data_IF_616197615336
#
_entry.id   IF_616197615336
#
_cell.length_a   1.000
_cell.length_b   1.000
_cell.length_c   1.000
_cell.angle_alpha   90.00
_cell.angle_beta   90.00
_cell.angle_gamma   90.00
#
_symmetry.space_group_name_H-M   'P 1'
#
loop_
_entity.id
_entity.type
_entity.pdbx_description
1 polymer ?
#
# COMPACT_ATOMS: atom_id res chain seq x y z
N UNK A 1 6.91 24.39 9.79
CA UNK A 1 6.08 24.60 8.57
C UNK A 1 5.18 23.62 7.97
N UNK A 2 3.32 24.03 8.39
CA UNK A 2 2.68 22.79 8.40
C UNK A 2 2.37 22.30 7.13
N UNK A 3 2.14 20.95 6.84
CA UNK A 3 1.25 20.26 5.58
C UNK A 3 0.97 19.31 6.48
N UNK A 4 -0.34 19.15 7.19
CA UNK A 4 -0.81 18.09 7.87
C UNK A 4 -2.10 18.33 6.72
N UNK A 5 -2.40 16.54 6.24
CA UNK A 5 -3.10 16.27 5.69
C UNK A 5 -4.41 16.47 6.38
N UNK A 6 -5.27 17.17 5.40
CA UNK A 6 -7.16 16.64 5.28
C UNK A 6 -7.51 15.78 6.30
N UNK A 7 -7.95 16.81 7.33
CA UNK A 7 -9.33 16.73 8.45
C UNK A 7 -10.24 15.52 8.64
N UNK A 8 -9.25 14.36 8.73
CA UNK A 8 -9.07 13.02 9.68
C UNK A 8 -8.17 12.56 10.38
N UNK A 9 -7.23 13.48 10.38
CA UNK A 9 -5.83 13.33 11.01
C UNK A 9 -5.49 13.72 12.50
N UNK A 10 -6.98 14.42 13.30
CA UNK A 10 -7.02 14.90 14.21
C UNK A 10 -7.69 14.24 15.40
N UNK A 11 -7.96 12.04 14.85
CA UNK A 11 -8.56 11.49 15.47
C UNK A 11 -7.94 11.28 17.35
N UNK A 12 -6.51 9.92 17.15
CA UNK A 12 -6.14 9.49 17.94
C UNK A 12 -4.59 10.24 17.97
N UNK A 13 -4.61 11.18 17.12
CA UNK A 13 -3.09 11.32 17.36
C UNK A 13 -2.14 12.15 18.75
N UNK A 14 -3.23 12.62 19.38
CA UNK A 14 -3.13 13.53 20.40
C UNK A 14 -2.09 12.52 21.75
N UNK A 15 -3.61 11.71 21.91
CA UNK A 15 -3.23 10.65 22.70
C UNK A 15 -1.73 9.19 22.28
N UNK A 16 -1.51 9.28 21.51
CA UNK A 16 -0.73 8.54 20.75
C UNK A 16 0.78 9.67 20.83
N UNK A 17 0.64 11.07 20.32
CA UNK A 17 1.70 11.62 20.60
C UNK A 17 1.86 11.97 22.13
N UNK A 18 1.35 11.58 22.76
CA UNK A 18 1.39 12.29 24.88
C UNK A 18 2.03 10.71 25.42
N UNK A 19 2.49 9.15 24.29
CA UNK A 19 2.87 7.99 24.97
C UNK A 19 4.47 8.38 25.21
N UNK A 20 5.04 7.69 25.59
CA UNK A 20 6.75 7.82 26.22
C UNK A 20 7.63 7.57 24.49
N UNK A 21 8.15 7.79 24.35
CA UNK A 21 9.06 7.50 23.19
C UNK A 21 9.92 6.27 23.55
N UNK A 22 9.98 5.81 24.39
CA UNK A 22 10.60 4.54 24.96
C UNK A 22 10.01 3.75 26.13
N UNK A 23 9.83 2.20 25.94
CA UNK A 23 9.31 1.67 27.17
C UNK A 23 10.47 1.13 28.17
N UNK A 24 11.82 1.87 27.97
CA UNK A 24 12.69 1.45 28.87
C UNK A 24 12.72 2.23 30.22
N UNK A 25 13.09 1.88 31.13
CA UNK A 25 13.14 2.67 32.84
C UNK A 25 11.21 2.53 33.66
N UNK A 26 10.21 2.24 32.44
CA UNK A 26 9.28 1.65 32.67
C UNK A 26 8.87 0.78 33.59
N UNK A 27 8.04 0.50 34.47
CA UNK A 27 7.61 -1.08 35.42
C UNK A 27 6.85 -1.46 34.04
N UNK A 28 7.11 -2.83 34.70
CA UNK A 28 5.85 -3.77 33.44
C UNK A 28 4.55 -3.70 33.27
N UNK A 29 3.98 -2.93 34.28
CA UNK A 29 2.66 -2.35 34.12
C UNK A 29 2.63 -1.00 33.30
N UNK A 30 3.17 -0.38 33.41
CA UNK A 30 3.55 1.20 32.46
C UNK A 30 4.09 0.90 31.41
N UNK A 31 4.63 -0.14 31.46
CA UNK A 31 5.17 -0.25 30.05
C UNK A 31 3.93 -1.13 28.98
N UNK A 32 3.45 -2.10 29.68
CA UNK A 32 2.12 -2.81 28.77
C UNK A 32 1.08 -2.16 28.88
N UNK A 33 1.01 -0.86 29.69
CA UNK A 33 0.08 -0.07 29.20
C UNK A 33 -0.02 1.16 28.04
N UNK A 34 1.35 0.96 27.55
CA UNK A 34 1.21 2.63 26.40
C UNK A 34 0.14 1.60 25.31
N UNK A 35 0.14 2.55 25.08
CA UNK A 35 -1.30 2.99 23.69
C UNK A 35 0.09 2.55 22.26
N UNK A 36 -0.11 1.87 21.66
CA UNK A 36 0.37 1.82 20.43
C UNK A 36 -0.40 2.20 18.92
N UNK A 37 -1.98 1.82 19.42
CA UNK A 37 -2.96 2.51 18.77
C UNK A 37 -4.30 2.94 19.03
N UNK A 38 -4.91 3.51 18.56
CA UNK A 38 -6.09 3.92 19.33
C UNK A 38 -6.80 4.77 17.86
N UNK A 39 -7.90 4.65 18.27
CA UNK A 39 -9.20 5.28 17.31
C UNK A 39 -10.17 6.49 17.87
N UNK A 40 -10.85 7.41 17.65
CA UNK A 40 -11.45 8.40 18.34
C UNK A 40 -12.62 8.37 17.43
N UNK A 41 -13.50 8.42 18.69
CA UNK A 41 -15.46 8.36 17.94
C UNK A 41 -15.68 9.74 17.34
N UNK A 42 -16.99 9.89 17.18
CA UNK A 42 -17.55 11.54 16.51
C UNK A 42 -17.52 12.14 18.06
N UNK A 43 -17.69 12.07 19.11
CA UNK A 43 -17.48 12.24 19.97
C UNK A 43 -16.59 13.26 20.98
N UNK A 44 -15.50 12.52 19.90
CA UNK A 44 -14.04 12.67 20.92
C UNK A 44 -13.45 11.71 21.86
N UNK A 45 -13.83 10.84 22.31
CA UNK A 45 -13.92 9.68 23.01
C UNK A 45 -12.96 8.50 22.42
N UNK A 46 -11.39 8.86 23.11
CA UNK A 46 -10.43 7.91 22.64
C UNK A 46 -10.49 5.87 22.68
N UNK A 47 -11.04 5.11 21.76
CA UNK A 47 -10.63 3.61 21.89
C UNK A 47 -9.85 3.56 21.62
N UNK A 48 -9.17 2.80 22.59
CA UNK A 48 -7.57 2.14 22.42
C UNK A 48 -7.66 0.74 21.64
N UNK A 49 -7.00 0.65 20.72
CA UNK A 49 -7.43 -0.81 19.88
C UNK A 49 -6.33 -1.33 20.56
N UNK A 50 -4.76 -1.43 20.53
CA UNK A 50 -3.94 -2.33 21.13
C UNK A 50 -2.90 -0.99 21.63
N UNK A 51 -2.36 -2.10 22.96
CA UNK A 51 -0.94 -1.98 23.57
C UNK A 51 -0.15 -2.22 23.32
N UNK A 52 1.29 -2.00 24.10
CA UNK A 52 2.51 -2.58 23.92
C UNK A 52 2.64 -4.05 24.78
N UNK A 53 1.26 -4.05 25.88
CA UNK A 53 1.60 -5.51 26.43
C UNK A 53 0.92 -6.62 25.40
N UNK A 54 -0.34 -6.11 24.86
CA UNK A 54 -0.98 -7.08 23.86
C UNK A 54 -0.17 -7.94 23.47
N UNK A 55 -1.15 -9.45 22.86
CA UNK A 55 -0.39 -10.38 21.87
C UNK A 55 -0.77 -9.99 20.65
N UNK A 56 -1.82 -9.15 20.28
CA UNK A 56 -1.81 -8.67 19.18
C UNK A 56 -1.79 -6.94 18.89
N UNK A 57 -1.18 -6.33 18.10
CA UNK A 57 -1.22 -4.84 17.79
C UNK A 57 -2.32 -4.87 15.96
N UNK A 58 -3.39 -4.15 16.45
CA UNK A 58 -4.57 -3.62 15.66
C UNK A 58 -4.05 -2.16 15.29
N UNK A 59 -3.40 -2.15 13.62
CA UNK A 59 -2.65 -1.08 13.35
C UNK A 59 -3.71 -0.41 12.04
N UNK A 60 -5.05 -0.78 11.89
CA UNK A 60 -5.71 -0.72 11.12
C UNK A 60 -5.69 0.78 10.78
N UNK A 61 -6.05 1.67 12.20
CA UNK A 61 -5.97 3.13 11.83
C UNK A 61 -4.76 3.74 11.22
N UNK A 62 -4.02 3.39 10.81
CA UNK A 62 -2.39 3.97 9.88
C UNK A 62 -2.50 3.59 8.50
N UNK A 63 -3.61 2.99 8.62
CA UNK A 63 -3.49 2.41 6.82
C UNK A 63 -4.88 3.20 6.09
N UNK A 64 -3.99 4.17 5.09
CA UNK A 64 -5.19 5.15 4.45
C UNK A 64 -4.62 4.42 3.09
N UNK A 65 -4.60 3.40 2.67
CA UNK A 65 -4.03 2.63 0.98
C UNK A 65 -5.30 1.85 1.49
N UNK A 66 -6.05 1.79 0.41
CA UNK A 66 -7.02 0.55 -0.13
C UNK A 66 -6.39 -1.03 -0.36
N UNK A 67 -5.04 -0.90 -0.98
CA UNK A 67 -4.18 -1.71 -1.25
C UNK A 67 -3.53 -2.65 -0.06
N UNK A 68 -3.69 -2.60 0.92
CA UNK A 68 -3.15 -3.51 1.83
C UNK A 68 -4.46 -4.59 2.16
N UNK A 69 -3.80 -5.89 2.09
CA UNK A 69 -4.57 -7.10 3.09
C UNK A 69 -4.69 -6.61 4.12
N UNK A 70 -6.36 -7.60 4.65
CA UNK A 70 -6.25 -7.39 6.02
C UNK A 70 -5.20 -8.18 7.14
N UNK A 71 -5.05 -9.44 6.73
CA UNK A 71 -3.65 -9.74 7.63
C UNK A 71 -2.31 -8.88 7.56
N UNK A 72 -1.80 -7.69 7.13
CA UNK A 72 -1.20 -6.89 6.92
C UNK A 72 -1.10 -5.72 8.00
N UNK A 73 -1.91 -5.76 8.05
CA UNK A 73 -2.71 -4.33 9.31
C UNK A 73 -2.57 -4.70 10.32
N UNK A 74 -2.31 -5.44 11.27
CA UNK A 74 -1.81 -6.88 12.33
C UNK A 74 -0.57 -6.95 12.29
N UNK A 75 0.13 -7.19 14.28
CA UNK A 75 1.48 -7.84 14.49
C UNK A 75 0.60 -8.54 15.52
N UNK A 76 0.65 -9.71 14.91
CA UNK A 76 0.22 -11.12 16.09
C UNK A 76 1.77 -11.63 16.93
N UNK A 77 1.76 -11.26 18.09
CA UNK A 77 3.08 -11.83 18.81
C UNK A 77 2.77 -13.43 19.19
N UNK A 78 4.06 -14.21 19.26
CA UNK A 78 3.85 -15.69 19.29
C UNK A 78 4.02 -15.90 20.78
N UNK A 79 2.77 -16.28 21.33
CA UNK A 79 2.81 -16.50 22.79
C UNK A 79 3.68 -17.64 23.42
N UNK A 80 4.42 -18.09 22.43
CA UNK A 80 4.71 -20.00 22.72
C UNK A 80 6.05 -19.38 22.36
N UNK A 81 6.64 -18.12 22.23
CA UNK A 81 7.99 -17.96 22.36
C UNK A 81 8.50 -17.10 23.51
N UNK A 82 9.56 -17.09 23.86
CA UNK A 82 10.13 -17.17 25.64
C UNK A 82 9.73 -14.80 25.67
N UNK A 83 8.91 -14.96 26.88
CA UNK A 83 8.04 -13.54 26.72
C UNK A 83 9.38 -12.52 26.92
N UNK A 84 10.51 -12.44 27.10
CA UNK A 84 11.51 -11.81 27.62
C UNK A 84 11.96 -11.47 26.17
N UNK A 85 12.03 -12.14 24.99
CA UNK A 85 12.35 -11.77 23.71
C UNK A 85 11.47 -10.98 23.09
N UNK A 86 10.10 -11.29 23.01
CA UNK A 86 9.00 -10.41 22.46
C UNK A 86 8.43 -9.26 23.43
N UNK A 87 9.09 -9.26 24.90
CA UNK A 87 8.90 -8.09 25.40
C UNK A 87 10.40 -7.05 24.50
N UNK A 88 11.56 -7.11 24.15
CA UNK A 88 12.21 -6.52 23.50
C UNK A 88 12.05 -6.16 22.12
N UNK A 89 12.30 -7.16 21.47
CA UNK A 89 10.92 -7.09 20.24
C UNK A 89 10.40 -6.33 19.87
N UNK A 90 8.98 -5.83 20.65
CA UNK A 90 7.83 -5.22 21.18
C UNK A 90 9.08 -3.53 21.17
N UNK A 91 9.33 -3.40 22.46
CA UNK A 91 10.58 -2.53 22.76
C UNK A 91 10.85 -1.86 21.42
N UNK A 92 11.66 -2.48 20.67
CA UNK A 92 12.31 -1.65 19.78
C UNK A 92 11.65 -1.23 18.42
N UNK A 93 10.56 -2.63 17.92
CA UNK A 93 9.25 -2.44 17.26
C UNK A 93 8.43 -1.02 17.50
N UNK A 94 8.33 -0.62 18.57
CA UNK A 94 7.47 0.68 19.48
C UNK A 94 8.47 1.89 18.91
N UNK A 95 9.65 1.76 20.07
CA UNK A 95 11.16 2.80 19.76
C UNK A 95 11.08 3.01 17.96
N UNK A 96 11.31 2.10 16.97
CA UNK A 96 10.96 2.72 15.72
C UNK A 96 9.97 3.03 15.26
N UNK A 97 8.84 2.69 15.44
CA UNK A 97 7.59 3.10 14.74
C UNK A 97 7.60 4.90 15.68
N UNK A 98 7.95 4.79 16.55
CA UNK A 98 7.66 6.63 17.58
C UNK A 98 9.09 7.20 16.69
N UNK A 99 10.24 7.02 16.69
CA UNK A 99 11.36 7.81 16.64
C UNK A 99 11.93 7.50 15.20
N UNK A 100 11.65 6.83 14.86
CA UNK A 100 12.41 6.49 13.24
C UNK A 100 14.00 5.40 14.06
N UNK A 101 15.19 5.13 12.68
CA UNK A 101 16.42 5.08 13.00
C UNK A 101 16.72 6.18 13.04
N UNK A 102 18.07 6.31 13.45
CA UNK A 102 18.93 7.59 14.15
C UNK A 102 19.11 8.39 12.83
N UNK A 103 18.82 9.86 12.68
CA UNK A 103 18.76 10.87 11.11
C UNK A 103 18.05 10.24 10.18
N UNK A 104 16.19 9.21 10.31
CA UNK A 104 15.76 8.97 9.70
C UNK A 104 14.43 9.58 10.11
N UNK A 105 13.46 9.24 9.32
CA UNK A 105 12.03 9.67 9.91
C UNK A 105 11.34 8.16 10.55
N UNK A 106 10.42 8.49 11.30
CA UNK A 106 9.58 7.41 11.43
C UNK A 106 9.20 6.32 10.42
N UNK A 107 9.02 5.10 10.23
CA UNK A 107 8.59 4.22 8.94
C UNK A 107 6.85 4.40 9.17
N UNK A 108 6.06 4.04 7.91
CA UNK A 108 4.42 3.82 7.79
C UNK A 108 4.25 2.69 8.51
N UNK A 109 3.10 2.46 9.01
CA UNK A 109 2.47 1.39 9.55
C UNK A 109 3.04 -0.31 8.82
N UNK A 110 3.38 0.05 7.44
CA UNK A 110 3.39 -0.96 6.38
C UNK A 110 4.55 -1.33 6.96
N UNK A 111 5.50 -0.65 7.36
CA UNK A 111 7.27 -0.62 8.01
C UNK A 111 7.06 -1.90 8.97
N UNK A 112 6.58 -1.40 9.85
CA UNK A 112 6.78 -2.17 11.51
C UNK A 112 5.90 -3.69 10.85
N UNK A 113 4.73 -3.57 10.32
CA UNK A 113 4.20 -5.04 9.83
C UNK A 113 4.79 -5.77 9.20
N UNK A 114 5.57 -5.13 8.00
CA UNK A 114 6.92 -5.76 7.68
C UNK A 114 7.70 -6.45 7.99
N UNK A 115 8.48 -5.63 8.99
CA UNK A 115 9.69 -5.63 10.04
C UNK A 115 9.34 -6.91 11.07
N UNK A 116 7.62 -6.91 11.39
CA UNK A 116 7.22 -8.26 12.05
C UNK A 116 7.50 -9.68 11.80
N UNK A 117 6.66 -9.24 10.42
CA UNK A 117 6.64 -10.75 9.82
C UNK A 117 8.10 -11.17 9.10
N UNK A 118 8.74 -10.69 8.71
CA UNK A 118 9.87 -10.99 7.59
C UNK A 118 10.92 -11.17 8.64
N UNK A 119 10.98 -10.55 9.23
CA UNK A 119 12.35 -10.18 10.03
C UNK A 119 12.34 -10.98 11.58
N UNK A 120 11.30 -10.44 12.67
CA UNK A 120 11.25 -10.60 13.78
C UNK A 120 10.91 -11.97 14.20
N UNK A 121 9.66 -12.33 13.94
CA UNK A 121 8.83 -13.66 13.83
C UNK A 121 10.22 -14.67 13.78
N UNK A 122 10.63 -14.57 12.24
CA UNK A 122 11.32 -15.53 11.77
C UNK A 122 12.83 -15.87 13.01
N UNK A 123 13.16 -14.59 13.31
CA UNK A 123 14.41 -14.96 14.26
C UNK A 123 14.45 -15.26 15.87
N UNK A 124 13.00 -14.94 15.71
CA UNK A 124 12.71 -15.30 17.90
C UNK A 124 12.13 -16.57 17.21
N UNK A 125 11.74 -17.32 16.41
CA UNK A 125 11.52 -19.05 16.36
C UNK A 125 13.19 -19.84 16.63
N UNK A 126 13.82 -19.07 15.57
CA UNK A 126 15.03 -19.18 15.49
C UNK A 126 15.96 -19.25 16.65
N UNK A 127 15.71 -18.22 17.67
CA UNK A 127 16.45 -18.21 18.81
C UNK A 127 15.71 -19.37 19.47
N UNK A 128 14.26 -19.50 19.82
CA UNK A 128 13.29 -20.36 20.78
C UNK A 128 13.84 -21.96 20.55
N UNK A 129 13.99 -22.36 19.16
CA UNK A 129 14.55 -23.93 18.55
C UNK A 129 16.04 -23.92 19.13
N UNK A 130 16.77 -22.96 19.60
CA UNK A 130 18.00 -22.59 20.15
C UNK A 130 17.81 -22.70 21.49
N UNK A 131 16.68 -22.65 22.39
CA UNK A 131 16.95 -22.81 24.09
C UNK A 131 16.77 -21.58 24.55
N UNK A 132 17.07 -20.26 23.67
CA UNK A 132 17.84 -18.86 23.69
C UNK A 132 16.39 -18.32 24.37
N UNK A 133 16.30 -17.93 25.54
CA UNK A 133 15.24 -16.85 26.43
C UNK A 133 15.35 -15.28 26.43
N UNK A 134 16.36 -14.75 25.96
CA UNK A 134 17.00 -13.69 26.19
C UNK A 134 17.84 -13.39 25.39
N UNK A 135 18.28 -11.95 24.72
CA UNK A 135 18.71 -11.12 23.35
C UNK A 135 20.48 -11.37 24.73
N UNK A 136 20.55 -10.83 25.66
CA UNK A 136 22.14 -10.70 26.62
C UNK A 136 22.47 -12.26 26.37
N UNK A 137 21.77 -13.46 25.94
CA UNK A 137 22.46 -14.65 25.78
C UNK A 137 22.83 -15.25 25.05
N UNK A 138 22.45 -13.92 23.48
CA UNK A 138 22.61 -14.02 22.55
C UNK A 138 23.94 -14.31 21.98
N UNK A 139 24.90 -14.93 21.20
CA UNK A 139 26.26 -15.31 21.05
C UNK A 139 26.63 -14.96 19.43
N UNK A 140 27.81 -14.44 19.13
CA UNK A 140 28.30 -14.20 17.79
C UNK A 140 27.81 -15.49 16.76
N UNK A 141 28.25 -16.70 17.51
CA UNK A 141 27.94 -18.22 16.81
C UNK A 141 26.54 -18.72 16.52
N UNK A 142 25.36 -18.08 17.11
CA UNK A 142 23.90 -17.99 17.30
C UNK A 142 23.53 -17.33 15.95
N UNK A 143 24.09 -15.95 16.21
CA UNK A 143 23.94 -15.55 14.72
C UNK A 143 24.76 -15.87 13.29
N UNK A 144 25.57 -15.94 13.56
CA UNK A 144 26.78 -16.87 12.26
C UNK A 144 25.71 -18.00 11.55
N UNK A 145 25.40 -18.70 12.64
CA UNK A 145 24.22 -20.01 11.94
C UNK A 145 23.12 -19.22 11.40
N UNK A 146 22.86 -18.89 11.66
CA UNK A 146 21.06 -17.94 11.29
C UNK A 146 21.54 -17.06 10.02
N UNK A 147 22.58 -16.29 9.53
CA UNK A 147 23.05 -15.68 8.45
C UNK A 147 22.88 -16.93 7.65
N UNK A 148 23.66 -18.07 7.65
CA UNK A 148 24.21 -19.30 7.13
C UNK A 148 22.94 -20.14 6.34
N UNK A 149 22.21 -20.34 7.60
CA UNK A 149 20.69 -21.21 7.30
C UNK A 149 20.03 -19.64 6.36
N UNK A 150 19.68 -18.94 6.76
CA UNK A 150 19.11 -17.90 5.75
C UNK A 150 19.95 -17.61 4.48
N UNK A 151 20.86 -17.56 3.96
CA UNK A 151 21.94 -17.78 2.82
C UNK A 151 21.76 -18.65 2.10
N UNK A 152 21.69 -19.91 2.50
CA UNK A 152 22.45 -21.33 1.95
C UNK A 152 21.53 -22.60 2.11
N UNK A 153 20.45 -22.52 2.81
CA UNK A 153 19.45 -23.03 3.45
C UNK A 153 18.27 -22.71 2.45
N UNK A 154 17.89 -21.50 2.98
CA UNK A 154 16.62 -20.47 2.51
C UNK A 154 16.91 -19.90 0.92
N UNK A 155 18.58 -19.83 0.79
CA UNK A 155 18.37 -19.48 -0.85
C UNK A 155 18.11 -17.94 -0.55
N UNK A 156 17.84 -17.27 0.25
CA UNK A 156 17.41 -15.64 0.44
C UNK A 156 18.36 -14.78 -1.09
N UNK A 157 17.71 -14.42 -1.82
CA UNK A 157 18.22 -13.34 -2.58
C UNK A 157 19.15 -12.29 -1.54
N UNK A 158 19.53 -11.47 -1.87
CA UNK A 158 20.42 -10.13 -1.17
C UNK A 158 19.39 -9.55 -0.38
N UNK A 159 18.16 -8.58 -1.06
CA UNK A 159 17.03 -7.95 -0.64
C UNK A 159 15.92 -8.56 0.53
N UNK A 160 15.47 -9.67 0.37
CA UNK A 160 14.84 -10.48 0.92
C UNK A 160 15.97 -10.92 1.72
N UNK A 161 16.97 -11.35 2.03
CA UNK A 161 17.97 -11.49 3.18
C UNK A 161 18.03 -10.07 4.17
N UNK A 162 18.36 -9.44 3.28
CA UNK A 162 18.72 -7.98 4.30
C UNK A 162 17.23 -7.84 5.14
N UNK A 163 16.19 -7.74 4.11
CA UNK A 163 15.11 -7.77 5.35
C UNK A 163 14.83 -9.12 6.66
N UNK A 164 15.20 -10.05 6.15
CA UNK A 164 15.09 -11.27 7.37
C UNK A 164 15.97 -11.21 8.66
N UNK A 165 17.22 -10.48 7.70
CA UNK A 165 18.45 -10.00 9.34
C UNK A 165 17.97 -8.93 10.08
N UNK A 166 17.40 -8.11 9.43
CA UNK A 166 17.21 -6.64 9.63
C UNK A 166 17.11 -6.40 11.05
N UNK A 167 15.96 -7.33 12.11
CA UNK A 167 15.66 -7.39 13.05
C UNK A 167 16.85 -6.79 14.04
N UNK A 168 18.34 -8.09 13.61
CA UNK A 168 19.03 -8.05 14.30
C UNK A 168 20.43 -6.94 14.93
N UNK A 169 20.09 -5.78 13.61
CA UNK A 169 20.60 -4.61 13.53
C UNK A 169 19.70 -3.35 14.31
N UNK A 170 18.93 -3.94 14.48
CA UNK A 170 17.61 -2.92 14.96
C UNK A 170 17.72 -3.52 16.45
N UNK A 171 18.44 -4.46 17.44
CA UNK A 171 18.23 -4.76 18.44
C UNK A 171 19.54 -4.37 19.06
N UNK A 172 20.73 -3.90 18.26
CA UNK A 172 21.71 -3.27 18.36
C UNK A 172 21.92 -1.40 18.60
N UNK A 173 20.72 -0.92 17.45
CA UNK A 173 20.68 0.32 17.66
C UNK A 173 19.57 0.60 18.88
N UNK A 174 19.00 -0.13 19.19
CA UNK A 174 17.52 0.20 19.86
C UNK A 174 17.64 -0.86 21.33
N UNK A 175 19.54 -1.00 21.29
CA UNK A 175 19.41 -1.44 22.67
C UNK A 175 19.32 -1.07 23.95
N UNK A 176 19.78 0.33 24.14
CA UNK A 176 19.17 1.46 25.08
C UNK A 176 18.06 1.08 25.65
N UNK A 177 16.51 0.74 24.87
CA UNK A 177 15.35 0.32 24.92
C UNK A 177 14.83 -0.78 24.99
N UNK A 178 16.31 -2.07 25.13
CA UNK A 178 15.74 -3.23 25.78
C UNK A 178 16.21 -3.11 27.41
N UNK A 179 15.51 -4.57 27.81
CA UNK A 179 16.09 -5.15 28.76
C UNK A 179 17.05 -6.35 29.17
N UNK A 180 16.91 -6.71 28.03
CA UNK A 180 18.66 -7.97 27.74
C UNK A 180 19.08 -7.46 26.92
N UNK A 181 19.70 -6.38 26.02
CA UNK A 181 20.55 -6.30 25.33
C UNK A 181 21.28 -7.21 24.86
N UNK A 182 21.88 -7.14 22.81
CA UNK A 182 23.40 -7.63 22.59
C UNK A 182 24.28 -6.95 23.44
N UNK A 183 25.13 -8.35 23.87
CA UNK A 183 26.15 -7.79 24.77
C UNK A 183 27.03 -7.40 23.62
N UNK A 184 27.42 -7.82 22.37
CA UNK A 184 28.25 -8.07 21.58
C UNK A 184 27.97 -7.11 20.07
N UNK A 185 28.78 -6.41 19.29
CA UNK A 185 28.21 -5.95 18.02
C UNK A 185 27.77 -7.14 16.98
N UNK A 186 26.68 -7.28 16.50
CA UNK A 186 26.41 -8.65 16.00
C UNK A 186 27.23 -8.46 14.48
N UNK A 187 27.63 -7.84 14.00
CA UNK A 187 28.35 -8.33 12.48
C UNK A 187 29.85 -8.12 12.42
N UNK A 188 30.42 -8.44 13.47
CA UNK A 188 31.78 -8.12 14.03
C UNK A 188 32.44 -6.96 12.84
N UNK A 189 33.27 -7.75 12.34
CA UNK A 189 34.32 -6.11 11.11
C UNK A 189 33.77 -6.09 10.22
N UNK A 190 32.01 -6.11 9.92
CA UNK A 190 31.32 -6.03 9.28
C UNK A 190 30.38 -5.00 9.18
N UNK A 191 28.87 -5.53 7.68
CA UNK A 191 28.22 -4.62 8.34
C UNK A 191 26.98 -5.40 7.99
N UNK A 192 25.56 -5.59 8.39
CA UNK A 192 24.08 -6.18 7.40
C UNK A 192 24.63 -6.08 5.78
N UNK A 193 24.76 -4.71 5.96
CA UNK A 193 24.33 -4.12 4.38
C UNK A 193 25.70 -5.32 3.18
N UNK A 194 26.75 -5.45 3.57
CA UNK A 194 28.51 -5.77 3.36
C UNK A 194 27.76 -7.63 3.45
N UNK A 195 27.52 -8.14 4.47
CA UNK A 195 26.94 -9.41 4.34
C UNK A 195 25.87 -9.76 3.74
N UNK A 196 24.95 -8.70 3.16
CA UNK A 196 23.51 -9.27 2.74
C UNK A 196 24.32 -9.61 1.01
N UNK A 197 25.74 -8.93 0.58
CA UNK A 197 25.97 -8.94 -0.69
C UNK A 197 25.47 -7.56 -1.43
N UNK A 198 25.12 -6.60 -0.77
CA UNK A 198 24.05 -5.41 -1.45
C UNK A 198 25.35 -4.39 -1.74
N UNK A 199 26.56 -4.45 -1.18
CA UNK A 199 27.62 -3.52 -1.67
C UNK A 199 28.67 -4.17 -2.92
N UNK A 200 28.01 -5.80 -2.74
CA UNK A 200 28.91 -6.62 -4.01
C UNK A 200 28.46 -6.26 -5.64
N UNK A 201 27.66 -5.66 -5.45
CA UNK A 201 26.54 -5.53 -7.08
C UNK A 201 27.44 -4.32 -7.79
N UNK A 202 28.37 -5.09 -8.19
CA UNK A 202 29.46 -4.18 -9.16
C UNK A 202 29.62 -4.77 -10.40
N UNK A 203 29.84 -4.57 -11.59
CA UNK A 203 30.28 -5.46 -12.59
C UNK A 203 28.45 -6.23 -12.94
N UNK A 204 28.59 -6.51 -14.43
CA UNK A 204 27.81 -7.11 -15.51
C UNK A 204 26.13 -7.30 -14.50
N UNK A 205 25.76 -8.06 -13.42
CA UNK A 205 24.78 -7.77 -12.60
C UNK A 205 23.94 -6.03 -12.70
N UNK A 206 24.68 -5.14 -12.26
CA UNK A 206 24.45 -3.79 -12.36
C UNK A 206 23.51 -3.59 -13.80
N UNK A 207 23.90 -3.79 -14.58
CA UNK A 207 23.70 -3.20 -16.10
C UNK A 207 21.60 -3.33 -16.13
N UNK A 208 22.03 -5.01 -15.39
CA UNK A 208 20.68 -5.88 -15.46
C UNK A 208 19.43 -5.21 -14.37
N UNK A 209 20.18 -3.97 -13.47
CA UNK A 209 19.25 -3.22 -12.30
C UNK A 209 18.81 -2.13 -13.03
N UNK A 210 19.01 -1.39 -14.17
CA UNK A 210 18.52 -0.41 -14.95
C UNK A 210 17.29 -0.70 -15.59
N UNK A 211 17.14 -1.72 -15.20
CA UNK A 211 15.97 -2.40 -16.70
C UNK A 211 15.04 -2.44 -15.84
N UNK A 212 14.09 -2.22 -16.16
CA UNK A 212 12.33 -2.27 -15.66
C UNK A 212 11.94 -3.68 -15.55
N UNK A 213 11.43 -4.63 -14.50
CA UNK A 213 11.40 -6.08 -14.23
C UNK A 213 9.78 -5.98 -14.84
N UNK A 214 9.46 -5.50 -14.88
CA UNK A 214 7.56 -5.62 -14.81
C UNK A 214 7.53 -5.55 -16.50
N UNK A 215 6.98 -6.68 -17.20
CA UNK A 215 6.62 -6.80 -18.02
C UNK A 215 5.94 -5.66 -19.08
N UNK A 216 5.84 -5.26 -20.22
CA UNK A 216 5.35 -4.02 -20.95
C UNK A 216 4.22 -5.33 -21.96
N UNK A 217 3.04 -4.76 -21.67
CA UNK A 217 1.90 -5.18 -21.91
C UNK A 217 2.11 -5.47 -24.00
N UNK A 218 2.09 -6.59 -24.40
CA UNK A 218 2.38 -6.79 -25.72
C UNK A 218 1.32 -5.89 -26.82
N UNK A 219 2.06 -5.42 -27.65
CA UNK A 219 1.16 -4.53 -28.33
C UNK A 219 -0.23 -5.30 -28.76
N UNK A 220 -0.50 -6.48 -29.39
CA UNK A 220 -1.33 -7.04 -30.26
C UNK A 220 -2.63 -7.48 -28.59
N UNK A 221 -2.13 -7.92 -27.62
CA UNK A 221 -2.95 -7.68 -26.26
C UNK A 221 -3.89 -6.39 -25.96
N UNK A 222 -2.47 -5.14 -25.62
CA UNK A 222 -2.95 -4.13 -25.40
C UNK A 222 -3.81 -3.69 -26.58
N UNK A 223 -3.71 -3.67 -28.00
CA UNK A 223 -5.01 -3.52 -28.66
C UNK A 223 -6.21 -4.07 -28.44
N UNK A 224 -6.44 -5.14 -28.03
CA UNK A 224 -7.48 -6.01 -28.17
C UNK A 224 -7.92 -5.89 -26.58
N UNK A 225 -7.56 -5.27 -25.68
CA UNK A 225 -8.14 -5.05 -24.37
C UNK A 225 -8.65 -3.47 -24.31
N UNK A 226 -8.03 -2.86 -25.00
CA UNK A 226 -8.29 -1.28 -25.34
C UNK A 226 -9.46 -1.29 -25.98
N UNK A 227 -9.26 -1.63 -26.99
CA UNK A 227 -10.73 -1.77 -27.81
C UNK A 227 -11.87 -2.04 -27.68
N UNK A 228 -11.76 -3.17 -26.86
CA UNK A 228 -12.77 -3.90 -25.98
C UNK A 228 -13.07 -3.07 -24.34
N UNK A 229 -12.65 -2.07 -24.13
CA UNK A 229 -12.60 -1.50 -23.10
C UNK A 229 -13.16 0.03 -23.80
N UNK A 230 -13.01 0.11 -24.73
CA UNK A 230 -13.63 1.66 -25.27
C UNK A 230 -15.02 0.93 -25.93
N UNK A 231 -15.18 -0.11 -26.37
CA UNK A 231 -16.71 -0.89 -26.64
C UNK A 231 -17.42 -0.56 -25.42
N UNK A 232 -17.16 -1.21 -24.76
CA UNK A 232 -18.09 -0.87 -23.34
C UNK A 232 -18.16 0.59 -23.06
N UNK A 233 -17.32 1.44 -22.86
CA UNK A 233 -17.59 2.82 -22.63
C UNK A 233 -18.41 2.90 -23.52
N UNK A 234 -18.26 2.84 -24.81
CA UNK A 234 -19.09 3.50 -26.09
C UNK A 234 -21.09 2.78 -25.62
N UNK A 235 -20.78 1.78 -25.22
CA UNK A 235 -22.17 1.24 -24.83
C UNK A 235 -22.87 1.36 -23.84
N UNK A 236 -21.91 2.23 -22.75
CA UNK A 236 -22.32 2.24 -21.44
C UNK A 236 -23.06 4.52 -21.95
N UNK A 237 -22.18 4.86 -22.80
CA UNK A 237 -22.76 5.98 -23.15
C UNK A 237 -24.06 6.33 -23.97
N UNK A 238 -24.13 4.65 -24.96
CA UNK A 238 -25.39 4.75 -25.79
C UNK A 238 -26.76 4.32 -25.00
N UNK A 239 -26.21 3.28 -23.51
CA UNK A 239 -27.81 3.40 -22.78
C UNK A 239 -27.98 4.54 -22.17
N UNK A 240 -27.12 5.26 -21.44
CA UNK A 240 -27.48 6.39 -20.80
C UNK A 240 -28.27 7.07 -21.79
N UNK A 241 -27.90 7.47 -23.23
CA UNK A 241 -28.56 8.79 -23.86
C UNK A 241 -29.87 7.76 -23.91
N UNK A 242 -29.92 6.89 -24.11
CA UNK A 242 -31.39 6.39 -24.53
C UNK A 242 -32.12 6.36 -23.43
N UNK A 243 -31.60 5.53 -22.28
CA UNK A 243 -32.72 6.00 -20.46
C UNK A 243 -33.30 7.13 -19.83
N UNK A 244 -31.89 8.13 -20.46
CA UNK A 244 -32.20 9.55 -19.70
C UNK A 244 -31.91 9.66 -18.90
N UNK A 245 -32.21 11.29 -17.67
CA UNK A 245 -31.47 11.28 -16.64
C UNK A 245 -32.45 10.61 -15.37
N UNK A 246 -31.40 9.84 -14.50
CA UNK A 246 -32.24 9.53 -13.66
C UNK A 246 -32.06 7.89 -13.70
N UNK A 247 -32.09 7.53 -14.76
CA UNK A 247 -31.63 5.80 -15.18
C UNK A 247 -30.06 4.94 -14.38
N UNK A 248 -30.43 4.29 -13.72
CA UNK A 248 -29.38 3.56 -12.73
C UNK A 248 -28.91 2.15 -13.45
N UNK A 249 -27.82 1.77 -13.68
CA UNK A 249 -27.66 0.28 -14.21
C UNK A 249 -27.99 -0.21 -12.57
N UNK A 250 -29.24 -1.47 -13.03
CA UNK A 250 -29.12 -2.63 -12.18
C UNK A 250 -28.11 -3.70 -12.44
N UNK A 251 -27.50 -4.05 -13.27
CA UNK A 251 -27.12 -5.33 -13.55
C UNK A 251 -25.46 -5.01 -13.09
N UNK A 252 -25.40 -5.94 -12.07
CA UNK A 252 -23.85 -6.03 -11.12
C UNK A 252 -23.12 -6.01 -12.13
N UNK A 253 -23.61 -7.20 -12.60
CA UNK A 253 -21.98 -7.82 -13.57
C UNK A 253 -21.42 -7.47 -15.01
N UNK A 254 -22.41 -6.54 -15.67
CA UNK A 254 -22.60 -5.15 -16.63
C UNK A 254 -21.38 -4.36 -15.46
N UNK A 255 -22.28 -3.42 -14.86
CA UNK A 255 -21.73 -2.80 -13.81
C UNK A 255 -20.16 -2.79 -13.41
N UNK A 256 -19.42 -4.02 -12.67
CA UNK A 256 -18.53 -4.66 -12.83
C UNK A 256 -17.52 -4.70 -14.25
N UNK A 257 -18.13 -4.59 -15.23
CA UNK A 257 -17.30 -4.84 -16.34
C UNK A 257 -17.21 -3.58 -16.80
N UNK A 258 -17.88 -2.65 -16.69
CA UNK A 258 -18.04 -1.17 -16.82
C UNK A 258 -17.06 -0.66 -16.04
N UNK A 259 -16.99 -0.75 -14.76
CA UNK A 259 -16.06 -0.30 -13.94
C UNK A 259 -14.42 -0.74 -14.37
N UNK A 260 -14.46 -2.10 -14.37
CA UNK A 260 -13.16 -2.76 -15.04
C UNK A 260 -12.18 -1.82 -15.89
N UNK A 261 -13.16 -1.87 -17.15
CA UNK A 261 -12.99 -1.14 -18.43
C UNK A 261 -12.41 0.41 -18.25
N UNK A 262 -12.68 0.95 -17.63
CA UNK A 262 -12.71 2.54 -17.37
C UNK A 262 -11.57 2.30 -15.91
N UNK A 263 -11.04 1.84 -15.35
CA UNK A 263 -9.95 1.22 -14.71
C UNK A 263 -8.85 1.33 -15.49
N UNK A 264 -9.02 0.21 -16.42
CA UNK A 264 -8.00 -0.09 -17.23
C UNK A 264 -7.50 1.21 -18.02
N UNK A 265 -9.05 1.99 -18.84
CA UNK A 265 -8.54 3.21 -19.28
C UNK A 265 -7.71 4.00 -18.63
N UNK A 266 -7.77 4.24 -17.37
CA UNK A 266 -7.29 5.68 -16.11
C UNK A 266 -5.90 4.87 -16.45
N UNK A 267 -5.66 3.82 -15.74
CA UNK A 267 -4.78 3.35 -15.76
C UNK A 267 -3.54 3.07 -16.57
N UNK A 268 -4.15 2.69 -18.14
CA UNK A 268 -3.28 2.95 -19.62
C UNK A 268 -2.83 3.95 -20.60
N UNK A 269 -3.75 5.62 -19.83
CA UNK A 269 -3.32 6.38 -20.61
C UNK A 269 -3.36 7.49 -19.52
N UNK A 270 -2.35 7.14 -18.28
CA UNK A 270 -2.75 8.83 -17.25
C UNK A 270 -1.13 8.56 -16.54
N UNK A 271 -0.84 7.39 -16.43
CA UNK A 271 0.70 7.26 -15.81
C UNK A 271 0.30 6.64 -14.46
N UNK A 272 -0.22 7.08 -14.02
CA UNK A 272 -1.13 6.81 -12.26
C UNK A 272 -0.87 5.73 -11.63
N UNK A 273 -0.03 5.01 -10.48
CA UNK A 273 -0.13 4.10 -9.54
C UNK A 273 -1.56 3.40 -9.36
N UNK A 274 -1.21 2.17 -8.97
CA UNK A 274 -2.87 2.06 -9.20
C UNK A 274 -3.91 1.89 -7.53
N UNK A 275 -3.10 2.48 -6.80
CA UNK A 275 -3.84 3.38 -5.57
C UNK A 275 -4.01 4.84 -5.69
N UNK A 276 -3.42 5.29 -6.32
CA UNK A 276 -3.48 6.65 -7.47
C UNK A 276 -5.38 6.95 -8.20
N UNK A 277 -4.78 5.76 -8.81
CA UNK A 277 -5.80 5.51 -9.53
C UNK A 277 -7.33 5.18 -9.52
N UNK A 278 -7.30 3.90 -8.40
CA UNK A 278 -8.15 3.73 -7.22
C UNK A 278 -8.94 4.36 -6.48
N UNK A 279 -8.15 5.11 -6.14
CA UNK A 279 -8.50 6.68 -5.59
C UNK A 279 -9.02 7.90 -6.12
N UNK A 280 -9.37 7.84 -7.00
CA UNK A 280 -9.76 8.94 -7.78
C UNK A 280 -11.46 9.29 -7.15
N UNK A 281 -11.24 10.33 -6.90
CA UNK A 281 -13.17 10.97 -5.84
C UNK A 281 -13.71 11.33 -7.39
N UNK A 282 -15.23 11.41 -6.90
CA UNK A 282 -16.19 11.70 -7.96
C UNK A 282 -15.71 13.19 -8.56
N UNK A 283 -15.74 13.91 -9.64
CA UNK A 283 -15.22 14.80 -9.73
C UNK A 283 -14.56 15.56 -9.85
N UNK A 284 -13.29 14.80 -9.69
CA UNK A 284 -11.88 15.11 -9.43
C UNK A 284 -11.30 15.13 -10.36
N UNK A 285 -11.72 15.81 -11.39
CA UNK A 285 -11.20 16.34 -12.31
C UNK A 285 -11.59 17.14 -13.38
N UNK A 286 -10.83 18.26 -14.07
CA UNK A 286 -11.10 19.48 -14.65
C UNK A 286 -10.56 19.80 -16.28
N UNK A 287 -11.17 20.35 -16.73
CA UNK A 287 -10.54 20.65 -18.11
C UNK A 287 -10.03 21.72 -18.33
N UNK A 288 -9.25 22.50 -18.82
CA UNK A 288 -8.97 24.11 -19.10
C UNK A 288 -8.57 23.98 -20.55
N UNK A 289 -8.43 25.09 -21.53
CA UNK A 289 -8.26 25.53 -22.54
C UNK A 289 -7.48 26.53 -22.26
N UNK A 290 -6.12 26.13 -23.57
CA UNK A 290 -5.08 27.30 -23.07
C UNK A 290 -4.56 27.45 -24.45
N UNK A 291 -4.40 28.48 -25.34
CA UNK A 291 -4.36 28.91 -26.38
C UNK A 291 -4.56 27.70 -27.38
N UNK A 292 -5.71 28.03 -27.38
CA UNK A 292 -6.78 26.93 -27.81
C UNK A 292 -6.69 25.68 -27.66
N UNK A 293 -5.73 25.18 -26.96
CA UNK A 293 -5.34 23.86 -26.67
C UNK A 293 -6.04 23.26 -25.50
N UNK A 294 -6.77 22.26 -25.56
CA UNK A 294 -7.61 21.17 -24.82
C UNK A 294 -6.51 20.77 -23.61
N UNK A 295 -6.51 20.96 -22.34
CA UNK A 295 -5.84 20.43 -21.14
C UNK A 295 -7.03 19.54 -20.48
N UNK A 296 -6.94 18.50 -20.47
CA UNK A 296 -7.33 17.39 -19.23
C UNK A 296 -6.66 17.24 -17.88
N UNK A 297 -7.25 17.20 -17.06
CA UNK A 297 -6.66 16.98 -15.74
C UNK A 297 -7.50 16.18 -14.40
N UNK A 298 -6.48 15.30 -14.36
CA UNK A 298 -7.22 14.27 -12.68
C UNK A 298 -6.43 14.33 -11.69
N UNK A 299 -6.80 14.89 -10.86
CA UNK A 299 -6.67 14.94 -9.18
C UNK A 299 -6.87 13.48 -8.33
N UNK A 300 -5.66 13.31 -7.62
CA UNK A 300 -6.05 12.32 -6.76
C UNK A 300 -4.86 12.57 -5.82
N UNK A 301 -4.44 11.37 -4.46
CA UNK A 301 -3.62 11.33 -3.11
C UNK A 301 -2.57 10.36 -3.71
N UNK A 302 -1.29 11.28 -3.64
CA UNK A 302 -0.62 10.09 -3.72
C UNK A 302 0.13 9.76 -2.45
N UNK A 303 0.13 8.74 -2.33
CA UNK A 303 0.74 8.24 -0.50
C UNK A 303 1.73 7.52 -0.70
N UNK A 304 2.49 7.37 -1.80
CA UNK A 304 3.74 6.16 -1.27
C UNK A 304 5.16 7.10 -1.23
N UNK A 305 4.94 8.16 -1.54
CA UNK A 305 6.00 9.76 -1.41
C UNK A 305 5.82 10.68 -0.51
N UNK A 306 4.31 10.64 0.42
CA UNK A 306 3.95 11.26 1.22
C UNK A 306 3.51 12.87 0.51
N UNK A 307 3.71 13.05 -1.77
CA UNK A 307 3.54 14.40 -1.62
C UNK A 307 1.98 14.43 -1.75
N UNK A 308 0.98 13.81 -0.70
CA UNK A 308 -0.63 13.94 -0.66
C UNK A 308 -0.90 14.32 -1.94
N UNK A 309 -1.90 15.60 -2.41
CA UNK A 309 -2.61 16.00 -3.45
C UNK A 309 -1.83 15.99 -5.23
N UNK A 310 -2.35 15.64 -5.74
CA UNK A 310 -1.36 15.14 -6.77
C UNK A 310 -2.41 15.57 -7.94
N UNK A 311 -2.05 16.31 -9.68
CA UNK A 311 -2.98 16.27 -10.55
C UNK A 311 -2.05 15.42 -11.51
N UNK A 312 -2.66 14.87 -12.83
CA UNK A 312 -1.94 13.90 -13.70
C UNK A 312 -2.79 14.61 -15.13
N UNK A 313 -1.73 15.08 -16.20
CA UNK A 313 -2.42 15.12 -17.68
C UNK A 313 -2.68 14.40 -18.01
N UNK A 314 -4.23 13.78 -19.02
CA UNK A 314 -4.12 12.64 -19.52
C UNK A 314 -5.38 13.27 -20.49
N UNK A 315 -5.80 12.10 -21.71
CA UNK A 315 -6.45 12.36 -22.98
C UNK A 315 -7.64 12.52 -22.46
N UNK A 316 -8.51 13.38 -23.46
CA UNK A 316 -10.05 13.59 -23.53
C UNK A 316 -10.45 12.10 -22.82
N UNK A 317 -10.39 11.35 -23.47
CA UNK A 317 -11.18 9.87 -23.68
C UNK A 317 -11.05 9.57 -21.98
N UNK A 318 -10.00 9.95 -21.14
CA UNK A 318 -10.10 9.59 -20.03
C UNK A 318 -10.59 10.17 -19.18
N UNK A 319 -11.42 11.58 -19.16
CA UNK A 319 -12.11 11.94 -18.76
C UNK A 319 -13.70 11.34 -18.99
N UNK A 320 -13.59 11.51 -20.04
CA UNK A 320 -15.03 11.07 -20.92
C UNK A 320 -15.54 9.06 -20.15
N UNK A 321 -14.59 8.95 -20.30
CA UNK A 321 -14.54 7.66 -19.28
C UNK A 321 -15.07 7.64 -17.88
N UNK A 322 -14.11 8.39 -16.87
CA UNK A 322 -14.59 8.73 -16.01
C UNK A 322 -15.70 9.30 -15.49
N UNK A 323 -16.09 10.34 -16.60
CA UNK A 323 -17.76 10.83 -16.41
C UNK A 323 -18.51 10.11 -16.39
N UNK A 324 -18.50 9.01 -17.82
CA UNK A 324 -19.55 7.71 -17.91
C UNK A 324 -19.27 6.89 -16.61
N UNK A 325 -18.80 6.63 -16.00
CA UNK A 325 -18.58 5.45 -14.53
C UNK A 325 -18.92 6.75 -13.71
N UNK A 326 -18.99 7.77 -13.48
CA UNK A 326 -19.81 8.69 -11.94
C UNK A 326 -21.22 8.62 -12.55
N UNK A 327 -22.08 8.48 -13.35
CA UNK A 327 -22.87 8.16 -13.84
C UNK A 327 -23.56 7.14 -13.23
N UNK A 328 -22.96 5.96 -13.72
CA UNK A 328 -22.62 4.10 -13.52
C UNK A 328 -23.03 3.96 -11.72
N UNK A 329 -21.97 4.61 -11.36
CA UNK A 329 -21.32 4.18 -10.30
C UNK A 329 -22.66 4.72 -9.15
N UNK A 330 -23.67 5.52 -9.30
CA UNK A 330 -24.71 6.08 -8.41
C UNK A 330 -25.01 4.97 -7.74
N UNK A 331 -26.03 3.70 -8.04
CA UNK A 331 -26.18 2.59 -6.81
C UNK A 331 -25.51 2.91 -6.00
N UNK A 332 -24.24 1.71 -6.54
CA UNK A 332 -23.08 1.57 -5.32
C UNK A 332 -22.43 2.56 -4.02
N UNK A 333 -22.85 3.92 -5.18
CA UNK A 333 -22.48 5.30 -4.34
C UNK A 333 -23.71 5.34 -2.90
N UNK A 334 -25.08 4.96 -3.25
CA UNK A 334 -26.25 5.19 -2.54
C UNK A 334 -26.32 4.13 -1.55
N UNK A 335 -25.72 2.80 -2.16
CA UNK A 335 -25.60 2.03 -1.01
C UNK A 335 -24.90 2.42 -0.52
N UNK A 336 -23.74 2.67 -0.42
CA UNK A 336 -22.58 2.97 0.81
C UNK A 336 -22.90 4.42 1.36
N UNK A 337 -23.93 5.59 0.67
CA UNK A 337 -23.73 6.47 1.73
C UNK A 337 -25.20 5.71 2.60
N UNK A 338 -26.20 4.68 2.68
CA UNK A 338 -27.18 4.48 3.37
C UNK A 338 -26.68 3.04 4.40
N UNK A 339 -25.26 2.44 3.69
CA UNK A 339 -24.50 1.92 4.70
C UNK A 339 -24.00 3.12 6.00
N UNK A 340 -23.59 4.04 5.68
CA UNK A 340 -22.84 5.23 6.72
C UNK A 340 -23.89 5.97 7.06
N UNK A 341 -24.95 5.78 7.14
CA UNK A 341 -26.26 6.39 7.69
C UNK A 341 -26.56 5.50 9.20
N UNK A 342 -26.77 4.25 8.71
CA UNK A 342 -26.57 3.29 9.47
C UNK A 342 -26.00 3.18 10.35
N UNK A 343 -24.72 2.80 10.02
CA UNK A 343 -23.55 2.69 11.16
C UNK A 343 -23.62 3.67 12.19
N UNK A 344 -24.01 5.20 11.63
CA UNK A 344 -23.52 6.03 12.01
C UNK A 344 -24.94 6.19 13.41
N UNK A 345 -26.01 5.71 12.75
CA UNK A 345 -27.10 5.40 14.17
C UNK A 345 -27.24 4.46 15.03
N UNK A 346 -26.37 3.44 15.05
CA UNK A 346 -25.97 2.78 16.00
C UNK A 346 -24.97 3.24 17.07
N UNK A 347 -25.59 3.36 18.60
CA UNK A 347 -25.03 4.42 19.46
C UNK A 347 -24.09 2.98 20.62
N UNK A 348 -24.70 1.95 20.57
CA UNK A 348 -24.15 0.45 21.43
C UNK A 348 -23.84 -0.54 20.77
N UNK A 349 -22.55 -0.45 19.64
CA UNK A 349 -22.11 -1.93 19.55
C UNK A 349 -21.99 -3.04 20.04
N UNK A 350 -21.85 -4.15 20.00
CA UNK A 350 -21.12 -4.64 20.24
C UNK A 350 -20.02 -4.72 20.28
N UNK A 351 -18.88 -4.58 19.40
CA UNK A 351 -17.62 -3.94 18.96
C UNK A 351 -17.71 -2.83 18.69
N UNK A 352 -17.00 -2.47 19.29
CA UNK A 352 -17.47 -0.53 19.19
C UNK A 352 -15.98 -0.20 18.21
N UNK A 353 -14.89 -0.90 18.79
CA UNK A 353 -13.89 -0.65 17.80
C UNK A 353 -13.87 -1.58 16.21
N UNK A 354 -14.30 -2.51 15.84
CA UNK A 354 -14.94 -3.04 14.43
C UNK A 354 -15.70 -2.00 14.05
N UNK A 355 -16.58 -1.57 14.64
CA UNK A 355 -18.17 -0.85 13.77
C UNK A 355 -17.74 0.66 13.63
N UNK A 356 -16.26 1.51 14.58
CA UNK A 356 -15.70 3.11 14.17
C UNK A 356 -14.86 2.64 13.44
N UNK A 357 -14.01 1.62 13.14
CA UNK A 357 -13.06 1.37 11.95
C UNK A 357 -14.37 1.56 10.69
N UNK A 358 -15.17 0.56 10.76
CA UNK A 358 -15.40 0.58 9.42
C UNK A 358 -16.24 1.51 9.04
N UNK A 359 -17.23 2.27 10.53
CA UNK A 359 -17.73 2.98 9.79
C UNK A 359 -16.39 4.44 9.64
N UNK A 360 -15.30 4.92 9.82
CA UNK A 360 -14.42 5.80 9.27
C UNK A 360 -13.85 5.44 7.72
N UNK A 361 -13.87 3.86 7.41
CA UNK A 361 -13.64 3.22 6.68
C UNK A 361 -14.68 3.42 5.09
N UNK A 362 -15.80 3.89 5.26
CA UNK A 362 -16.97 3.41 4.69
C UNK A 362 -16.92 5.34 4.28
N UNK A 363 -16.77 5.90 5.29
CA UNK A 363 -16.78 7.48 5.31
C UNK A 363 -15.70 7.63 4.21
N UNK A 364 -14.38 7.43 4.21
CA UNK A 364 -13.50 7.71 3.74
C UNK A 364 -13.82 6.97 2.19
N UNK A 365 -14.41 5.69 2.05
CA UNK A 365 -14.63 5.54 0.30
C UNK A 365 -15.95 6.23 -0.04
N UNK A 366 -16.52 6.73 0.34
CA UNK A 366 -17.96 7.54 -0.01
C UNK A 366 -17.48 8.47 -1.24
N UNK A 367 -16.22 8.85 -1.49
CA UNK A 367 -16.55 9.96 -2.32
C UNK A 367 -15.30 9.52 -3.60
N UNK A 368 -14.68 8.31 -3.32
CA UNK A 368 -14.13 7.28 -4.33
C UNK A 368 -15.16 6.89 -5.39
N UNK A 369 -14.74 6.76 -6.55
CA UNK A 369 -15.33 6.63 -8.09
C UNK A 369 -15.29 4.62 -8.24
N UNK A 370 -14.31 4.07 -8.22
CA UNK A 370 -13.63 2.58 -7.67
C UNK A 370 -13.98 2.25 -6.89
N UNK A 371 -15.67 1.49 -6.27
CA UNK A 371 -16.49 0.90 -5.66
C UNK A 371 -16.44 -0.71 -5.84
N UNK A 372 -16.41 -1.66 -5.32
CA UNK A 372 -17.02 -2.82 -5.44
C UNK A 372 -17.58 -3.23 -4.25
N UNK A 373 -18.33 -4.16 -3.95
CA UNK A 373 -19.30 -4.90 -3.01
C UNK A 373 -17.74 -6.18 -2.42
N UNK A 374 -17.65 -6.25 -1.36
CA UNK A 374 -17.02 -7.04 -0.69
C UNK A 374 -18.10 -7.76 0.28
N UNK A 375 -17.63 -9.09 0.30
CA UNK A 375 -18.45 -9.98 1.04
C UNK A 375 -17.28 -11.06 1.98
N UNK A 376 -16.96 -10.54 3.37
CA UNK A 376 -16.11 -11.02 3.79
C UNK A 376 -17.18 -12.92 4.57
N UNK A 377 -16.19 -13.82 3.86
CA UNK A 377 -16.24 -15.02 4.54
C UNK A 377 -17.83 -15.51 3.53
N UNK A 378 -17.84 -14.65 2.34
CA UNK A 378 -18.56 -15.54 1.26
C UNK A 378 -20.02 -15.77 1.78
N UNK A 379 -20.41 -15.03 2.71
CA UNK A 379 -22.16 -15.16 3.08
C UNK A 379 -22.72 -13.74 2.50
N UNK A 380 -24.00 -13.62 1.73
CA UNK A 380 -24.37 -12.64 0.80
C UNK A 380 -25.19 -11.22 2.41
N UNK A 381 -25.26 -11.83 3.49
CA UNK A 381 -25.72 -10.91 4.36
C UNK A 381 -24.33 -10.07 5.46
N UNK A 382 -23.44 -10.21 4.82
CA UNK A 382 -21.71 -10.05 5.46
C UNK A 382 -20.87 -8.62 4.47
N UNK A 383 -22.26 -9.05 2.97
CA UNK A 383 -21.85 -7.67 2.32
C UNK A 383 -21.80 -6.54 2.28
N UNK A 384 -20.86 -5.68 1.95
CA UNK A 384 -20.63 -3.94 2.21
C UNK A 384 -19.88 -3.89 1.07
N UNK A 385 -20.08 -2.14 1.03
CA UNK A 385 -19.60 -1.65 -0.55
C UNK A 385 -18.36 -0.83 0.06
N UNK A 386 -17.22 -1.02 -0.21
CA UNK A 386 -15.74 -0.58 0.03
C UNK A 386 -14.94 0.28 -1.59
N UNK A 387 -13.86 0.38 -1.76
CA UNK A 387 -13.21 0.90 -2.37
C UNK A 387 -12.10 -0.13 -3.09
N UNK A 388 -11.87 -0.54 -4.20
CA UNK A 388 -11.18 -1.40 -4.82
C UNK A 388 -9.71 -1.20 -4.05
N UNK A 389 -9.59 -2.77 -3.36
CA UNK A 389 -7.66 -2.71 -3.44
C UNK A 389 -6.93 -3.10 -3.94
N UNK A 390 -5.74 -2.99 -4.07
CA UNK A 390 -5.02 -3.27 -4.69
C UNK A 390 -5.33 -4.77 -5.82
N UNK A 391 -5.29 -5.62 -5.00
CA UNK A 391 -5.46 -7.04 -5.63
C UNK A 391 -7.07 -7.60 -5.92
N UNK A 392 -8.22 -6.63 -5.78
CA UNK A 392 -9.30 -6.25 -6.77
C UNK A 392 -9.10 -5.46 -8.02
N UNK A 393 -8.00 -4.63 -7.89
CA UNK A 393 -7.90 -4.30 -8.94
C UNK A 393 -7.31 -5.10 -10.02
N UNK A 394 -6.28 -5.93 -9.80
CA UNK A 394 -5.43 -7.28 -10.81
C UNK A 394 -6.99 -8.22 -10.84
N UNK A 395 -7.71 -8.93 -9.99
CA UNK A 395 -8.74 -9.41 -10.48
C UNK A 395 -9.32 -8.70 -10.78
N UNK A 396 -9.62 -7.32 -11.60
CA UNK A 396 -10.71 -6.55 -12.06
C UNK A 396 -9.60 -6.95 -13.72
N UNK A 397 -8.51 -6.76 -14.06
CA UNK A 397 -7.96 -6.43 -14.36
C UNK A 397 -7.58 -7.70 -15.63
N UNK A 398 -7.44 -9.36 -14.84
CA UNK A 398 -7.98 -10.45 -15.41
C UNK A 398 -9.23 -10.94 -15.86
N UNK A 399 -9.96 -10.40 -15.24
CA UNK A 399 -11.28 -10.26 -15.63
C UNK A 399 -11.39 -9.85 -17.24
N UNK A 400 -11.20 -8.00 -17.05
CA UNK A 400 -11.12 -7.43 -18.65
C UNK A 400 -10.28 -8.26 -19.80
N UNK A 401 -9.34 -8.76 -19.23
CA UNK A 401 -8.20 -9.56 -20.48
C UNK A 401 -8.88 -10.89 -20.82
N UNK A 402 -9.76 -11.32 -19.96
CA UNK A 402 -10.19 -12.49 -20.42
C UNK A 402 -11.23 -12.22 -21.51
N UNK A 403 -12.41 -11.14 -20.90
CA UNK A 403 -13.64 -10.76 -21.70
C UNK A 403 -12.98 -10.03 -23.07
N UNK A 404 -12.06 -9.50 -22.80
CA UNK A 404 -11.48 -8.98 -24.37
C UNK A 404 -10.74 -10.31 -25.15
N UNK A 405 -10.62 -11.39 -24.60
CA UNK A 405 -10.04 -12.61 -25.54
C UNK A 405 -8.54 -12.48 -25.66
N UNK A 406 -7.52 -11.73 -24.24
CA UNK A 406 -6.53 -11.58 -24.44
C UNK A 406 -6.08 -12.98 -23.12
N UNK A 407 -5.32 -13.16 -23.57
CA UNK A 407 -4.41 -14.34 -22.50
C UNK A 407 -3.39 -13.77 -21.97
N UNK A 408 -2.70 -12.85 -21.81
CA UNK A 408 -2.02 -12.15 -21.23
C UNK A 408 -2.25 -11.90 -19.94
N UNK A 409 -1.77 -12.23 -18.35
CA UNK A 409 -1.48 -11.95 -17.37
C UNK A 409 -0.99 -10.39 -16.90
N UNK A 410 -2.66 -9.89 -17.21
CA UNK A 410 -2.66 -7.90 -16.91
C UNK A 410 -2.30 -7.98 -15.75
N UNK A 411 -1.46 -7.11 -15.59
CA UNK A 411 -1.20 -6.50 -14.10
C UNK A 411 -1.01 -4.81 -14.05
N UNK A 412 -1.64 -4.35 -12.84
CA UNK A 412 -2.14 -2.91 -12.90
C UNK A 412 -0.50 -1.97 -13.00
N UNK A 413 0.55 -2.62 -12.70
CA UNK A 413 1.41 -1.89 -12.55
C UNK A 413 2.29 -2.08 -14.32
N UNK A 414 1.90 -3.12 -14.93
CA UNK A 414 2.04 -2.96 -16.36
C UNK A 414 2.00 -1.79 -17.14
N UNK A 415 0.56 -1.39 -17.10
CA UNK A 415 -0.28 -0.21 -17.80
C UNK A 415 0.71 1.04 -17.67
N UNK A 416 1.47 1.17 -15.79
CA UNK A 416 2.40 2.21 -15.72
C UNK A 416 3.51 2.51 -16.59
N UNK A 417 4.37 1.21 -17.02
CA UNK A 417 5.23 0.90 -17.66
C UNK A 417 5.10 0.83 -19.39
N UNK A 418 3.69 0.30 -19.42
CA UNK A 418 3.48 0.42 -20.96
C UNK A 418 3.43 2.12 -20.82
N UNK A 419 2.48 3.01 -20.66
CA UNK A 419 2.54 4.22 -20.76
C UNK A 419 3.97 4.68 -21.26
N UNK A 420 4.84 4.85 -19.70
CA UNK A 420 6.34 5.18 -20.37
C UNK A 420 6.89 4.79 -21.52
N UNK A 421 6.88 3.65 -21.88
CA UNK A 421 6.96 3.22 -23.40
C UNK A 421 6.62 3.96 -24.64
N UNK A 422 5.33 3.77 -24.56
CA UNK A 422 4.91 4.85 -25.46
C UNK A 422 4.94 6.22 -25.53
N UNK A 423 5.64 6.61 -24.59
CA UNK A 423 5.56 8.17 -24.43
C UNK A 423 7.36 8.26 -25.21
N UNK A 424 8.16 7.49 -25.11
CA UNK A 424 9.28 6.92 -25.01
C UNK A 424 9.68 6.62 -27.01
N UNK A 425 8.70 5.64 -27.13
CA UNK A 425 8.73 5.24 -28.56
C UNK A 425 7.75 6.55 -29.12
N UNK A 426 7.19 7.22 -29.01
CA UNK A 426 6.66 8.66 -29.53
C UNK A 426 7.62 9.19 -30.21
N UNK A 427 7.51 10.22 -31.34
CA UNK A 427 8.22 11.31 -31.83
C UNK A 427 8.71 11.98 -30.67
N UNK A 428 8.42 12.35 -29.72
CA UNK A 428 9.43 12.90 -28.18
C UNK A 428 10.79 12.08 -28.04
N UNK A 429 10.65 10.76 -28.12
CA UNK A 429 11.86 10.52 -28.55
C UNK A 429 12.71 10.17 -26.75
N UNK A 430 13.63 10.26 -26.59
CA UNK A 430 14.24 10.60 -25.28
C UNK A 430 13.58 12.14 -24.57
N UNK A 431 13.15 12.67 -25.10
CA UNK A 431 12.68 14.00 -24.19
C UNK A 431 11.08 13.96 -23.51
N UNK A 432 10.95 13.02 -24.06
CA UNK A 432 9.46 12.61 -23.19
C UNK A 432 10.26 11.91 -21.78
N UNK A 433 11.26 11.72 -21.50
CA UNK A 433 11.80 11.36 -19.91
C UNK A 433 11.31 13.02 -19.04
N UNK A 434 11.69 14.33 -19.58
CA UNK A 434 11.33 15.16 -18.50
C UNK A 434 9.82 15.16 -18.53
N UNK A 435 8.68 15.23 -19.18
CA UNK A 435 7.77 14.33 -19.05
C UNK A 435 7.10 13.68 -17.94
N UNK A 436 7.54 12.69 -18.34
CA UNK A 436 7.44 11.29 -17.41
C UNK A 436 8.38 11.60 -16.28
N UNK A 437 9.41 11.86 -15.98
CA UNK A 437 9.72 12.49 -14.55
C UNK A 437 8.60 13.37 -13.68
N UNK A 438 7.96 14.25 -14.71
CA UNK A 438 6.86 15.04 -13.81
C UNK A 438 5.70 14.12 -13.85
N UNK A 439 4.92 13.66 -14.78
CA UNK A 439 3.77 13.07 -14.93
C UNK A 439 3.68 11.66 -13.91
N UNK A 440 5.05 11.05 -13.15
CA UNK A 440 5.07 9.94 -12.98
C UNK A 440 5.46 10.57 -11.36
N UNK A 441 5.56 11.83 -10.97
CA UNK A 441 6.08 12.35 -9.89
C UNK A 441 7.25 11.85 -9.59
N UNK A 442 8.19 11.43 -9.95
CA UNK A 442 9.43 10.86 -9.87
C UNK A 442 10.48 11.93 -9.18
N UNK A 443 11.17 11.52 -8.24
CA UNK A 443 12.09 12.82 -7.53
C UNK A 443 13.41 12.70 -8.21
N UNK A 444 14.32 11.22 -8.95
CA UNK A 444 14.95 11.82 -9.75
C UNK A 444 14.68 10.92 -10.96
N UNK A 445 16.07 11.42 -11.98
CA UNK A 445 15.35 10.84 -13.61
C UNK A 445 16.09 9.04 -13.64
N UNK A 446 16.75 9.31 -12.38
CA UNK A 446 17.18 7.51 -12.94
C UNK A 446 16.06 6.60 -12.56
N UNK A 447 15.27 6.96 -11.57
CA UNK A 447 13.97 5.77 -11.65
C UNK A 447 12.74 6.32 -12.66
N UNK A 448 12.98 7.68 -13.18
CA UNK A 448 12.05 7.05 -14.98
C UNK A 448 13.03 6.53 -15.87
N UNK A 449 13.99 6.65 -16.07
CA UNK A 449 14.78 5.85 -17.04
C UNK A 449 14.64 4.11 -16.53
N UNK A 450 14.18 3.59 -15.52
CA UNK A 450 13.92 2.10 -15.56
C UNK A 450 12.30 2.09 -15.78
N UNK A 451 11.16 2.91 -16.29
CA UNK A 451 10.22 2.37 -16.65
C UNK A 451 10.37 2.55 -18.21
N UNK A 452 11.34 3.71 -18.45
CA UNK A 452 11.28 3.82 -19.56
C UNK A 452 12.16 2.83 -20.66
N UNK A 453 12.96 2.04 -19.92
CA UNK A 453 14.33 0.90 -20.30
C UNK A 453 13.37 0.02 -21.60
N UNK A 454 14.05 -0.13 -22.12
CA UNK A 454 13.57 -1.21 -23.15
C UNK A 454 14.66 -2.35 -22.64
N UNK A 455 13.73 -3.85 -22.28
CA UNK A 455 14.91 -4.86 -21.37
C UNK A 455 15.66 -5.56 -23.08
N UNK A 456 15.08 -5.16 -24.11
CA UNK A 456 15.63 -6.00 -25.53
C UNK A 456 16.63 -5.20 -25.98
N UNK A 457 16.93 -4.43 -25.71
CA UNK A 457 17.96 -3.26 -26.32
C UNK A 457 18.72 -2.56 -25.53
N UNK A 458 18.50 -2.61 -24.31
CA UNK A 458 18.83 -1.68 -23.14
C UNK A 458 20.12 -2.56 -22.61
N UNK A 459 20.09 -3.88 -22.75
CA UNK A 459 21.05 -5.03 -22.03
C UNK A 459 22.53 -4.93 -23.19
#
# INVERSE_FOLDING_TARGET
MNIRNSNAVLKAYDVLIAQPITANGLSPAERDAIIVSAIVNEHGETLVLSRLGDSQWDLRPFFDQANVAEYFKFINWDTGIPQTLIDDCKAVTYAWFKRGMPRSKPPIARGITTLAVASVMPFLRWLKDLGIARFSNVRPIHISNYVHHCKHELKLRPLPLYGRLRIIDFLWVFAADMLFPLQTYPWGNSTLWRICGIGKVKGLDAANKNVGRTDIIPPEDLSKIFNFSEVVVQGMKSELSINGIGYNPSDDQLSVLCRDAVLFIVSITSGMRNDEAIGIEVGAWRRVVKDGVLFCWVSTIEHKTGKGRVEYLVPELTLSALETLAKYSVTIRKELDQEIRLLAKVTNPDDPAEHLLRLEKARRDSKKLFLGRHTPGGRLQDQYVEALSGQASNYAFDRLAKAAGSTWPLRTHQCRRTYARCFVESRMGRTSLIYLKWQFKHTSMSMTQLYASNPQQDL
#
